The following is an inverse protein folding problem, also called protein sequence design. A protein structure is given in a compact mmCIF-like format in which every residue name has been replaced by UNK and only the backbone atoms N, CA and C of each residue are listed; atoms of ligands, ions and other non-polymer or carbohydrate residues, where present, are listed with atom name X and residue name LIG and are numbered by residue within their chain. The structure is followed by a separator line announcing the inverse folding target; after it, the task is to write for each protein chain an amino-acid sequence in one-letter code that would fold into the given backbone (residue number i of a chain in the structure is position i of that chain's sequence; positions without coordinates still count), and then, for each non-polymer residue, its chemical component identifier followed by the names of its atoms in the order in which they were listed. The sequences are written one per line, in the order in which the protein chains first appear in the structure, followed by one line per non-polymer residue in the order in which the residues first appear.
data_IF_531803221140
#
_entry.id   IF_531803221140
#
_cell.length_a   1.000
_cell.length_b   1.000
_cell.length_c   1.000
_cell.angle_alpha   90.00
_cell.angle_beta   90.00
_cell.angle_gamma   90.00
#
_symmetry.space_group_name_H-M   'P 1'
#
loop_
_entity.id
_entity.type
_entity.pdbx_description
1 polymer ?
#
# COMPACT_ATOMS: atom_id res chain seq x y z
N UNK A 1 5.02 -23.53 3.93
CA UNK A 1 5.55 -22.63 2.71
C UNK A 1 3.88 -22.59 2.27
N UNK A 2 3.78 -21.59 1.84
CA UNK A 2 2.58 -20.69 0.59
C UNK A 2 2.93 -20.49 -0.71
N UNK A 3 2.21 -21.06 -1.65
CA UNK A 3 2.74 -20.34 -3.20
C UNK A 3 3.16 -18.60 -2.43
N UNK A 4 3.78 -18.07 -3.56
CA UNK A 4 4.11 -16.82 -3.37
C UNK A 4 2.89 -15.71 -4.23
N UNK A 5 2.37 -16.25 -4.66
CA UNK A 5 1.22 -15.71 -5.43
C UNK A 5 -0.74 -15.22 -4.78
N UNK A 6 -0.10 -16.99 -3.66
CA UNK A 6 -1.06 -16.76 -2.61
C UNK A 6 -0.96 -16.07 -1.08
N UNK A 7 0.52 -15.21 -1.17
CA UNK A 7 0.83 -14.43 -0.07
C UNK A 7 0.71 -12.92 -0.45
N UNK A 8 -0.46 -12.32 0.24
CA UNK A 8 -1.10 -10.96 0.25
C UNK A 8 -2.12 -10.89 -0.35
N UNK A 9 -2.42 -9.99 -0.31
CA UNK A 9 -3.67 -8.96 -0.96
C UNK A 9 -3.56 -8.77 -2.94
N UNK A 10 -4.69 -9.01 -3.12
CA UNK A 10 -4.74 -8.47 -4.86
C UNK A 10 -5.92 -7.94 -4.96
N UNK A 11 -6.14 -6.82 -5.45
CA UNK A 11 -7.23 -5.69 -5.60
C UNK A 11 -8.06 -6.51 -6.94
N UNK A 12 -9.12 -6.93 -7.31
CA UNK A 12 -9.96 -7.23 -8.73
C UNK A 12 -9.84 -5.69 -9.40
N UNK A 13 -9.56 -5.69 -10.25
CA UNK A 13 -9.88 -4.48 -11.05
C UNK A 13 -10.52 -4.59 -12.30
N UNK A 14 -11.66 -4.03 -12.46
CA UNK A 14 -12.52 -4.01 -13.20
C UNK A 14 -13.04 -2.56 -13.65
N UNK A 15 -13.23 -2.62 -14.51
CA UNK A 15 -13.61 -0.92 -15.48
C UNK A 15 -14.44 -1.44 -16.64
N UNK A 16 -14.40 -0.41 -17.64
CA UNK A 16 -15.23 -0.55 -19.25
C UNK A 16 -14.28 0.06 -20.01
N UNK A 17 -14.04 -1.01 -21.25
CA UNK A 17 -13.37 -0.52 -22.48
C UNK A 17 -13.43 -0.40 -23.20
N UNK A 18 -13.72 1.14 -23.96
CA UNK A 18 -14.63 1.72 -25.68
C UNK A 18 -13.99 0.50 -26.82
N UNK A 19 -12.81 -0.02 -26.70
CA UNK A 19 -12.38 -1.15 -27.60
C UNK A 19 -11.58 -1.94 -27.76
N UNK A 20 -10.90 -2.90 -28.05
CA UNK A 20 -10.03 -3.52 -27.95
C UNK A 20 -8.90 -3.08 -27.23
N UNK A 21 -8.74 -2.83 -25.91
CA UNK A 21 -7.14 -2.50 -25.09
C UNK A 21 -6.87 -2.69 -24.63
N UNK A 22 -4.93 -2.67 -24.41
CA UNK A 22 -4.35 -3.32 -23.66
C UNK A 22 -4.31 -2.41 -22.20
N UNK A 23 -4.49 -2.99 -21.11
CA UNK A 23 -4.60 -2.95 -19.27
C UNK A 23 -2.92 -3.41 -18.79
N UNK A 24 -2.23 -2.05 -18.44
CA UNK A 24 -1.24 -2.53 -17.78
C UNK A 24 -1.47 -1.99 -16.14
N UNK A 25 -1.18 -2.79 -15.23
CA UNK A 25 -1.66 -2.43 -13.89
C UNK A 25 0.56 -2.24 -13.77
N UNK A 26 0.57 -1.46 -13.02
CA UNK A 26 1.95 -1.10 -12.41
C UNK A 26 1.84 -0.90 -10.76
N UNK A 27 2.57 -0.65 -10.50
CA UNK A 27 2.79 -0.38 -8.69
C UNK A 27 4.40 -0.28 -8.80
N UNK A 28 4.48 1.68 -8.56
CA UNK A 28 5.67 2.23 -7.96
C UNK A 28 6.99 1.52 -9.23
N UNK A 29 6.22 2.06 -10.98
CA UNK A 29 6.67 1.84 -11.96
C UNK A 29 7.45 0.28 -12.57
N UNK A 30 6.97 -0.84 -11.32
CA UNK A 30 7.12 -1.73 -11.90
C UNK A 30 5.38 -2.72 -12.60
N UNK A 31 5.75 -3.18 -14.07
CA UNK A 31 4.07 -3.76 -14.16
C UNK A 31 4.05 -5.06 -13.54
N UNK A 32 3.25 -5.20 -13.06
CA UNK A 32 2.79 -6.18 -12.04
C UNK A 32 1.79 -7.18 -13.30
N UNK A 33 1.16 -6.47 -14.14
CA UNK A 33 0.74 -7.19 -15.07
C UNK A 33 0.51 -6.24 -16.30
N UNK A 34 0.21 -7.06 -17.31
CA UNK A 34 -0.57 -6.49 -18.23
C UNK A 34 -1.05 -7.19 -19.81
N UNK A 35 -2.48 -7.30 -19.94
CA UNK A 35 -3.50 -8.00 -20.61
C UNK A 35 -3.91 -6.85 -21.50
N UNK A 36 -4.28 -7.97 -22.58
CA UNK A 36 -5.35 -7.38 -23.66
C UNK A 36 -6.87 -7.93 -23.66
N UNK A 37 -7.53 -6.82 -23.51
CA UNK A 37 -9.14 -7.18 -23.41
C UNK A 37 -9.90 -6.77 -24.56
N UNK A 38 -11.43 -7.30 -24.78
CA UNK A 38 -12.05 -6.84 -25.76
C UNK A 38 -12.84 -5.82 -25.35
N UNK A 39 -13.54 -4.70 -26.15
CA UNK A 39 -14.29 -4.09 -26.12
C UNK A 39 -15.75 -4.42 -25.22
N UNK A 40 -15.52 -3.53 -24.19
CA UNK A 40 -17.00 -3.87 -23.14
C UNK A 40 -16.10 -3.78 -21.76
N UNK A 41 -17.06 -4.60 -20.88
CA UNK A 41 -16.68 -4.37 -19.65
C UNK A 41 -15.69 -5.48 -18.89
N UNK A 42 -14.43 -5.44 -18.46
CA UNK A 42 -13.46 -6.02 -18.00
C UNK A 42 -13.49 -6.70 -16.28
N UNK A 43 -12.71 -7.52 -16.18
CA UNK A 43 -12.11 -8.02 -14.89
C UNK A 43 -11.16 -8.53 -14.44
N UNK A 44 -9.95 -8.04 -14.31
CA UNK A 44 -8.74 -8.53 -13.83
C UNK A 44 -8.66 -9.03 -12.21
N UNK A 45 -8.33 -10.14 -11.89
CA UNK A 45 -8.56 -10.68 -11.10
C UNK A 45 -6.74 -11.47 -10.60
N UNK A 46 -5.93 -11.86 -11.82
CA UNK A 46 -4.97 -12.92 -11.51
C UNK A 46 -3.66 -11.56 -11.80
N UNK A 47 -3.50 -10.27 -10.77
CA UNK A 47 -2.51 -9.36 -10.48
C UNK A 47 -1.89 -9.94 -9.24
N UNK A 48 -0.32 -9.98 -9.45
CA UNK A 48 0.67 -10.13 -8.23
C UNK A 48 0.05 -9.61 -7.24
N UNK A 49 0.32 -9.87 -6.19
CA UNK A 49 -0.03 -9.25 -4.73
C UNK A 49 0.50 -8.16 -4.63
N UNK A 50 0.01 -7.18 -3.80
CA UNK A 50 0.01 -5.73 -4.15
C UNK A 50 0.41 -5.25 -2.93
N UNK A 51 1.56 -4.33 -2.59
CA UNK A 51 2.16 -3.44 -1.42
C UNK A 51 1.34 -2.73 -1.06
N UNK A 52 1.07 -2.33 0.30
CA UNK A 52 0.02 -0.42 0.99
C UNK A 52 0.92 0.54 -0.45
N UNK A 53 -0.33 1.24 -0.87
CA UNK A 53 0.19 1.99 -2.36
C UNK A 53 -0.47 2.23 -3.00
N UNK A 54 -0.39 3.01 -4.04
CA UNK A 54 -1.23 3.43 -5.38
C UNK A 54 -0.59 2.64 -6.34
N UNK A 55 -1.56 1.27 -7.04
CA UNK A 55 -1.49 0.85 -8.50
C UNK A 55 -1.97 1.87 -9.10
N UNK A 56 -1.43 2.15 -10.53
CA UNK A 56 -1.37 2.37 -11.56
C UNK A 56 -1.60 1.76 -12.90
N UNK A 57 -3.51 2.31 -12.99
CA UNK A 57 -4.04 1.11 -14.42
C UNK A 57 -3.92 2.36 -15.83
N UNK A 58 -2.90 1.68 -16.10
CA UNK A 58 -3.12 2.49 -18.20
C UNK A 58 -3.96 1.75 -18.93
N UNK A 59 -5.00 2.02 -19.25
CA UNK A 59 -5.83 1.53 -20.12
C UNK A 59 -5.51 2.10 -21.52
N UNK A 60 -4.55 1.37 -22.56
CA UNK A 60 -4.43 1.75 -24.20
C UNK A 60 -5.27 1.27 -24.84
N UNK A 61 -6.49 2.37 -24.99
CA UNK A 61 -7.53 1.86 -26.32
C UNK A 61 -6.83 1.30 -27.57
N UNK A 62 -7.22 0.51 -29.16
CA UNK A 62 -7.17 0.47 -30.42
C UNK A 62 -7.14 1.42 -30.64
N UNK A 63 -7.36 2.97 -30.61
CA UNK A 63 -6.74 4.41 -31.05
C UNK A 63 -5.99 4.69 -30.77
N UNK A 64 -5.01 3.98 -29.51
CA UNK A 64 -3.90 4.96 -29.07
C UNK A 64 -4.72 5.80 -27.90
N UNK A 65 -5.29 6.03 -28.19
CA UNK A 65 -6.08 6.88 -26.55
C UNK A 65 -5.68 6.26 -25.23
N UNK A 66 -4.70 6.49 -24.28
CA UNK A 66 -4.50 6.17 -22.95
C UNK A 66 -4.86 6.90 -21.99
N UNK A 67 -5.70 6.25 -21.34
CA UNK A 67 -6.20 6.48 -19.72
C UNK A 67 -5.24 6.10 -18.58
N UNK A 68 -4.96 6.93 -17.67
CA UNK A 68 -4.41 6.63 -16.48
C UNK A 68 -5.13 6.34 -15.36
N UNK A 69 -5.18 5.56 -14.61
CA UNK A 69 -6.18 5.90 -13.41
C UNK A 69 -5.44 5.27 -11.96
N UNK A 70 -5.39 5.74 -10.69
CA UNK A 70 -4.65 5.81 -9.88
C UNK A 70 -5.43 5.23 -8.90
N UNK A 71 -5.71 3.61 -9.13
CA UNK A 71 -6.09 2.76 -7.83
C UNK A 71 -5.23 2.31 -6.48
N UNK A 72 -5.82 3.52 -5.34
CA UNK A 72 -5.11 3.17 -4.18
C UNK A 72 -5.49 1.94 -3.53
N UNK A 73 -4.45 1.24 -2.93
CA UNK A 73 -4.37 -0.17 -2.29
C UNK A 73 -4.19 -0.11 -0.83
N UNK A 74 -4.94 -0.92 0.14
CA UNK A 74 -4.79 -1.00 1.04
C UNK A 74 -4.88 -2.85 1.63
N UNK A 75 -4.23 -2.74 2.13
CA UNK A 75 -3.56 -4.27 2.57
C UNK A 75 -4.00 -4.40 4.12
N UNK A 76 -5.00 -5.50 4.89
CA UNK A 76 -5.12 -6.29 5.80
C UNK A 76 -3.97 -6.37 6.81
N UNK A 77 -3.17 -5.84 7.67
CA UNK A 77 -2.82 -5.99 8.47
C UNK A 77 -3.19 -7.77 8.78
N UNK A 78 -2.71 -8.92 8.78
CA UNK A 78 -2.78 -10.37 9.08
C UNK A 78 -2.97 -10.37 10.98
N UNK A 79 -3.91 -10.57 11.27
CA UNK A 79 -4.22 -11.46 12.53
C UNK A 79 -3.59 -12.77 12.68
N UNK A 80 -2.43 -13.22 13.57
CA UNK A 80 -2.15 -13.97 13.69
C UNK A 80 -2.50 -14.73 15.04
N UNK A 81 -2.71 -15.68 15.09
CA UNK A 81 -3.04 -16.70 16.29
C UNK A 81 -2.12 -16.78 17.41
N UNK A 82 -2.74 -16.94 18.62
CA UNK A 82 -2.20 -16.73 19.61
C UNK A 82 -1.20 -17.70 19.51
N UNK A 83 -0.01 -16.63 20.61
CA UNK A 83 1.57 -17.43 20.01
C UNK A 83 2.48 -17.64 18.55
N UNK A 84 1.77 -17.24 17.78
CA UNK A 84 2.40 -16.99 16.27
C UNK A 84 2.73 -15.68 16.16
N UNK A 85 4.15 -15.67 15.73
CA UNK A 85 5.16 -14.72 15.29
C UNK A 85 4.57 -14.76 14.04
N UNK A 86 5.21 -13.48 13.24
CA UNK A 86 5.31 -13.14 11.76
C UNK A 86 6.43 -11.91 11.77
N UNK A 87 7.56 -12.22 10.98
CA UNK A 87 8.51 -11.55 11.44
C UNK A 87 9.07 -10.77 9.61
N UNK A 88 9.18 -9.94 9.19
CA UNK A 88 10.30 -9.24 8.07
C UNK A 88 11.38 -8.85 8.02
N UNK A 89 12.31 -9.04 7.72
CA UNK A 89 13.83 -8.25 7.62
C UNK A 89 13.81 -8.40 6.32
N UNK A 90 14.58 -6.48 6.18
CA UNK A 90 14.89 -6.66 4.96
C UNK A 90 15.85 -5.15 4.46
N UNK A 91 17.47 -5.54 4.12
CA UNK A 91 18.64 -4.56 3.96
C UNK A 91 18.76 -4.66 1.87
N UNK A 92 19.16 -3.40 2.27
CA UNK A 92 19.16 -3.27 0.16
C UNK A 92 19.71 -1.51 0.49
N UNK A 93 19.25 -1.39 -1.20
CA UNK A 93 19.40 -0.17 -1.89
C UNK A 93 18.19 0.17 -1.93
N UNK A 94 17.59 1.18 -2.49
CA UNK A 94 16.66 1.63 -2.76
C UNK A 94 17.12 2.22 -4.94
N UNK A 95 16.11 0.89 -5.06
CA UNK A 95 15.80 1.53 -6.92
C UNK A 95 15.06 2.36 -7.47
N UNK A 96 15.00 3.79 -7.99
CA UNK A 96 14.18 4.17 -8.61
C UNK A 96 14.24 4.67 -10.07
N UNK A 97 13.53 3.52 -11.14
CA UNK A 97 13.72 3.73 -12.14
C UNK A 97 14.96 4.47 -12.84
N UNK A 98 15.58 3.14 -12.86
CA UNK A 98 17.31 3.57 -13.81
C UNK A 98 18.40 4.28 -12.36
N UNK A 99 18.00 4.67 -11.68
CA UNK A 99 18.74 6.02 -10.04
C UNK A 99 18.96 4.69 -9.58
N UNK A 100 20.16 4.28 -9.08
CA UNK A 100 20.28 3.81 -7.58
C UNK A 100 20.78 4.24 -6.69
N UNK A 101 19.64 4.44 -5.55
CA UNK A 101 20.23 5.05 -4.52
C UNK A 101 21.55 5.19 -3.82
N UNK A 102 22.94 5.16 -3.59
CA UNK A 102 23.86 4.63 -2.97
C UNK A 102 23.83 4.77 -1.36
N UNK A 103 22.87 4.85 -0.87
CA UNK A 103 22.51 4.56 0.72
C UNK A 103 21.70 3.30 0.89
N UNK A 104 21.90 2.46 1.66
CA UNK A 104 21.18 1.14 2.16
C UNK A 104 20.30 1.46 3.45
N UNK A 105 19.22 0.95 2.79
CA UNK A 105 17.90 0.95 4.12
C UNK A 105 18.00 -0.23 4.56
N UNK A 106 17.20 -0.07 5.62
CA UNK A 106 16.99 -1.93 6.78
C UNK A 106 15.63 -1.59 7.08
N UNK A 107 14.78 -2.31 6.69
CA UNK A 107 13.36 -2.10 6.89
C UNK A 107 13.48 -3.84 7.99
N UNK A 108 12.26 -3.55 9.15
CA UNK A 108 12.52 -4.56 10.19
C UNK A 108 10.80 -4.51 10.55
N UNK A 109 9.81 -5.40 10.43
CA UNK A 109 8.55 -5.53 11.18
C UNK A 109 7.99 -7.19 12.17
N UNK A 110 7.39 -7.10 12.54
CA UNK A 110 7.27 -7.76 13.90
C UNK A 110 5.93 -8.18 14.50
N UNK A 111 5.46 -8.96 13.97
CA UNK A 111 3.71 -9.11 14.47
C UNK A 111 3.82 -10.05 15.21
N UNK A 112 2.85 -9.91 16.45
CA UNK A 112 3.05 -11.21 17.70
C UNK A 112 1.75 -11.28 18.00
N UNK A 113 0.98 -12.43 17.89
CA UNK A 113 -0.30 -12.93 17.89
C UNK A 113 -0.50 -13.07 19.72
N UNK A 114 -1.25 -12.15 20.76
CA UNK A 114 -1.60 -12.62 22.40
C UNK A 114 -2.60 -13.34 22.03
N UNK A 115 -3.32 -13.74 23.06
CA UNK A 115 -4.26 -14.50 23.51
C UNK A 115 -6.04 -13.98 22.73
N UNK A 116 -5.76 -12.61 22.26
CA UNK A 116 -7.21 -12.11 21.45
C UNK A 116 -6.69 -10.69 20.91
N UNK A 117 -5.33 -10.65 20.62
CA UNK A 117 -5.34 -9.63 19.92
C UNK A 117 -4.02 -10.16 19.27
N UNK A 118 -3.17 -9.36 18.15
CA UNK A 118 -1.98 -9.25 17.55
C UNK A 118 -1.48 -7.54 17.77
N UNK A 119 -0.37 -7.97 17.96
CA UNK A 119 0.25 -6.45 18.02
C UNK A 119 1.15 -6.28 16.95
N UNK A 120 1.91 -5.06 16.16
CA UNK A 120 2.14 -4.56 14.81
C UNK A 120 3.10 -3.66 15.46
N UNK A 121 4.45 -3.81 15.05
CA UNK A 121 5.15 -3.18 14.88
C UNK A 121 6.37 -3.08 14.10
N UNK A 122 6.52 -1.87 13.14
CA UNK A 122 7.93 -1.70 11.96
C UNK A 122 8.69 -0.77 12.03
N UNK A 123 9.76 -0.65 11.40
CA UNK A 123 10.38 0.41 11.24
C UNK A 123 11.24 0.26 9.99
N UNK A 124 11.49 1.43 9.44
CA UNK A 124 12.80 2.09 8.25
C UNK A 124 13.68 2.73 8.62
N UNK A 125 14.54 2.15 8.72
CA UNK A 125 15.96 3.12 8.54
C UNK A 125 16.61 3.63 7.56
N UNK A 126 16.86 4.50 7.21
CA UNK A 126 17.89 5.28 6.08
C UNK A 126 18.55 6.20 6.35
N UNK A 127 19.48 6.58 5.78
CA UNK A 127 20.54 8.06 6.14
C UNK A 127 19.67 8.96 6.52
N UNK A 128 18.63 9.32 5.61
CA UNK A 128 17.82 10.66 5.07
C UNK A 128 16.64 10.27 5.89
N UNK A 129 15.66 8.75 5.77
CA UNK A 129 14.66 8.73 5.96
C UNK A 129 14.68 7.80 7.53
N UNK A 130 13.80 8.25 7.96
CA UNK A 130 13.24 6.97 9.86
C UNK A 130 12.24 7.16 9.87
N UNK A 131 11.29 5.79 9.74
CA UNK A 131 9.94 5.61 10.13
C UNK A 131 9.98 4.39 11.52
N UNK A 132 8.68 4.65 11.80
CA UNK A 132 8.69 3.70 13.06
C UNK A 132 6.99 3.62 13.09
N UNK A 133 6.54 2.32 12.87
CA UNK A 133 4.94 2.01 12.88
C UNK A 133 4.04 0.97 14.26
N UNK A 134 3.52 1.28 15.30
CA UNK A 134 3.28 0.47 15.96
C UNK A 134 1.15 0.29 15.58
N UNK A 135 0.78 -1.14 15.99
CA UNK A 135 -0.35 -1.59 15.28
C UNK A 135 -0.72 -2.10 16.77
N UNK A 136 -2.37 -2.38 16.67
CA UNK A 136 -3.27 -3.84 17.10
C UNK A 136 -4.35 -3.94 15.49
N UNK A 137 -4.59 -5.34 15.75
CA UNK A 137 -5.72 -6.15 15.53
C UNK A 137 -6.12 -6.74 16.08
N UNK A 138 -7.48 -6.84 16.60
CA UNK A 138 -8.47 -7.76 17.26
C UNK A 138 -9.68 -8.58 16.46
N UNK A 139 -10.06 -9.88 16.64
CA UNK A 139 -10.99 -10.14 16.14
C UNK A 139 -12.07 -10.49 16.72
N UNK A 140 -12.89 -10.11 16.45
CA UNK A 140 -14.44 -9.98 17.32
C UNK A 140 -15.25 -10.97 17.11
N UNK A 141 -15.23 -11.80 16.46
CA UNK A 141 -15.63 -13.04 16.04
C UNK A 141 -16.94 -12.86 15.62
N UNK A 142 -18.44 -12.93 15.71
CA UNK A 142 -19.28 -12.49 14.67
C UNK A 142 -19.35 -10.46 14.00
N UNK A 143 -18.51 -9.52 14.84
CA UNK A 143 -18.58 -8.45 14.64
C UNK A 143 -17.27 -8.17 13.91
N UNK A 144 -16.62 -9.05 12.95
CA UNK A 144 -15.54 -8.93 12.33
C UNK A 144 -14.24 -8.62 12.93
N UNK A 145 -13.69 -8.28 12.29
CA UNK A 145 -12.01 -8.19 12.90
C UNK A 145 -11.55 -6.34 12.64
N UNK A 146 -11.11 -5.92 13.32
CA UNK A 146 -10.54 -4.36 13.30
C UNK A 146 -8.98 -4.16 13.82
N UNK A 147 -8.11 -3.38 12.80
CA UNK A 147 -7.47 -2.89 12.89
C UNK A 147 -6.62 -1.62 12.89
N UNK A 148 -5.98 -1.61 14.03
CA UNK A 148 -5.26 0.21 14.24
C UNK A 148 -3.73 0.13 13.68
N UNK A 149 -3.54 0.85 13.12
CA UNK A 149 -1.75 1.19 13.27
C UNK A 149 -1.28 2.67 12.66
N UNK A 150 -0.51 3.32 14.11
CA UNK A 150 -0.07 4.51 13.74
C UNK A 150 1.30 4.32 13.36
N UNK A 151 1.65 5.22 12.34
CA UNK A 151 2.90 5.60 12.00
C UNK A 151 3.14 6.78 11.77
N UNK A 152 5.15 7.27 12.31
CA UNK A 152 5.02 8.10 12.46
C UNK A 152 6.70 7.92 11.43
N UNK A 153 7.17 9.17 10.17
CA UNK A 153 8.51 9.57 9.90
C UNK A 153 8.70 10.78 10.16
N UNK A 154 10.26 10.79 10.24
CA UNK A 154 10.94 11.85 10.03
C UNK A 154 11.77 11.70 8.44
N UNK A 155 11.64 12.45 7.48
CA UNK A 155 12.43 12.49 6.37
C UNK A 155 13.28 13.70 6.29
N UNK A 156 14.51 13.81 5.63
CA UNK A 156 15.19 15.03 5.39
C UNK A 156 15.48 14.99 3.98
N UNK A 157 15.49 16.25 3.40
CA UNK A 157 15.54 16.27 1.59
C UNK A 157 16.84 16.97 1.80
N UNK A 158 17.13 17.07 0.49
CA UNK A 158 18.62 17.23 0.00
C UNK A 158 18.62 18.82 -0.45
N UNK A 159 19.55 19.70 -0.06
CA UNK A 159 19.45 20.95 -0.30
C UNK A 159 19.32 21.24 -1.57
N UNK A 160 18.22 22.32 -2.56
CA UNK A 160 18.11 23.00 -3.59
C UNK A 160 19.58 23.67 -3.90
N UNK A 161 19.92 24.28 -3.19
CA UNK A 161 20.95 25.02 -3.56
C UNK A 161 22.15 25.14 -2.36
N UNK A 162 23.38 25.61 -2.52
CA UNK A 162 24.21 24.87 -1.17
C UNK A 162 24.07 26.03 -0.05
N UNK A 163 23.47 27.69 -0.52
CA UNK A 163 22.85 28.19 0.62
C UNK A 163 21.63 28.34 1.15
N UNK A 164 20.66 26.75 0.90
CA UNK A 164 19.32 27.03 1.71
C UNK A 164 19.92 25.65 2.72
N UNK A 165 18.83 25.80 3.90
CA UNK A 165 18.98 24.83 4.75
C UNK A 165 18.12 23.60 4.77
N UNK A 166 18.77 22.76 5.58
CA UNK A 166 18.26 21.34 5.51
C UNK A 166 16.70 21.58 6.18
N UNK A 167 15.99 20.73 4.96
CA UNK A 167 14.59 20.73 5.44
C UNK A 167 13.76 19.59 5.94
N UNK A 168 13.94 19.26 7.26
CA UNK A 168 13.48 17.87 8.03
C UNK A 168 11.64 18.24 8.45
N UNK A 169 11.21 17.51 7.39
CA UNK A 169 10.04 16.91 7.35
C UNK A 169 9.56 15.67 9.06
N UNK A 170 9.04 16.01 9.48
CA UNK A 170 8.32 14.94 10.27
C UNK A 170 6.55 15.28 10.51
N UNK A 171 5.86 13.82 10.34
CA UNK A 171 4.59 13.61 9.73
C UNK A 171 4.41 12.56 10.71
N UNK A 172 2.68 12.02 10.85
CA UNK A 172 2.24 11.32 11.02
C UNK A 172 1.22 10.86 10.28
N UNK A 173 0.80 9.41 10.37
CA UNK A 173 -0.02 8.97 9.46
C UNK A 173 -1.15 7.89 10.57
N UNK A 174 -2.41 7.40 10.50
CA UNK A 174 -3.17 6.31 11.15
C UNK A 174 -3.83 5.73 10.06
N UNK A 175 -4.03 4.83 10.53
CA UNK A 175 -4.97 3.76 9.51
C UNK A 175 -5.72 2.72 10.62
N UNK A 176 -7.25 2.79 10.17
CA UNK A 176 -7.97 2.31 10.87
C UNK A 176 -8.47 0.95 9.90
N UNK A 177 -8.75 -0.22 10.13
CA UNK A 177 -9.50 -1.13 8.85
C UNK A 177 -10.38 -1.98 9.97
N UNK A 178 -11.32 -2.42 9.15
CA UNK A 178 -12.35 -3.02 9.75
C UNK A 178 -12.91 -4.28 8.33
N UNK A 179 -12.97 -5.12 8.84
CA UNK A 179 -13.21 -6.50 7.91
C UNK A 179 -14.79 -7.00 8.42
N UNK A 180 -15.77 -7.56 7.70
CA UNK A 180 -16.98 -8.39 8.38
C UNK A 180 -17.12 -9.26 7.48
N UNK A 181 -18.17 -10.35 7.62
CA UNK A 181 -19.27 -10.89 6.61
C UNK A 181 -20.24 -10.87 7.41
N UNK A 182 -21.08 -9.92 6.99
CA UNK A 182 -22.50 -9.25 7.60
C UNK A 182 -23.14 -10.42 7.52
N UNK A 183 -23.41 -11.03 6.01
CA UNK A 183 -24.59 -12.39 5.96
C UNK A 183 -23.73 -13.40 5.32
N UNK A 184 -24.44 -14.75 5.45
CA UNK A 184 -23.98 -16.03 4.48
C UNK A 184 -23.55 -15.49 2.94
N UNK A 185 -24.51 -14.44 2.58
CA UNK A 185 -24.53 -14.30 1.05
C UNK A 185 -23.94 -12.74 0.39
N UNK A 186 -23.62 -12.06 1.76
CA UNK A 186 -22.60 -10.61 1.77
C UNK A 186 -21.49 -10.63 2.59
N UNK A 187 -20.66 -10.36 1.96
CA UNK A 187 -19.22 -9.94 3.11
C UNK A 187 -18.76 -8.98 2.52
N UNK A 188 -18.60 -8.26 3.67
CA UNK A 188 -17.82 -7.00 4.10
C UNK A 188 -16.42 -6.81 3.97
N UNK A 189 -15.70 -6.77 3.01
CA UNK A 189 -14.42 -7.61 3.27
C UNK A 189 -13.49 -6.88 3.58
N UNK A 190 -13.50 -5.42 3.15
CA UNK A 190 -12.47 -4.38 3.72
C UNK A 190 -13.36 -3.40 3.72
N UNK A 191 -13.66 -2.27 5.45
CA UNK A 191 -13.52 -0.40 5.45
C UNK A 191 -12.07 -0.48 5.74
N UNK A 192 -11.37 0.68 4.90
CA UNK A 192 -10.06 1.25 5.43
C UNK A 192 -9.90 2.83 5.45
N UNK A 193 -9.67 3.53 6.54
CA UNK A 193 -10.01 4.58 6.97
C UNK A 193 -8.18 4.79 6.98
N UNK A 194 -7.80 6.07 6.10
CA UNK A 194 -6.35 6.08 6.26
C UNK A 194 -5.95 7.76 6.64
N UNK A 195 -5.51 8.35 7.61
CA UNK A 195 -5.45 10.00 7.97
C UNK A 195 -3.60 9.76 7.46
N UNK A 196 -3.64 10.74 6.92
CA UNK A 196 -2.13 11.67 6.60
C UNK A 196 -1.66 12.89 7.30
N UNK A 197 -0.93 12.95 7.88
CA UNK A 197 -0.44 14.42 7.77
C UNK A 197 0.94 15.16 7.20
N UNK A 198 0.41 16.61 6.84
CA UNK A 198 0.37 17.02 5.83
C UNK A 198 2.17 16.99 5.36
N UNK A 199 2.74 16.80 6.41
CA UNK A 199 4.22 16.22 6.58
C UNK A 199 4.06 15.36 6.43
N UNK A 200 3.54 13.98 6.55
CA UNK A 200 4.09 12.42 6.51
C UNK A 200 4.33 11.87 5.01
N UNK A 201 5.39 11.73 4.88
CA UNK A 201 5.93 10.97 3.31
C UNK A 201 6.12 9.73 3.40
N UNK A 202 5.47 8.41 2.92
CA UNK A 202 5.84 7.35 2.62
C UNK A 202 6.84 7.32 2.24
N UNK A 203 7.70 5.84 2.58
CA UNK A 203 9.39 5.52 2.34
C UNK A 203 9.34 5.60 0.77
N UNK A 204 8.48 4.81 0.32
CA UNK A 204 8.47 4.74 -1.39
C UNK A 204 8.23 6.06 -1.86
N UNK A 205 7.44 6.71 -1.24
CA UNK A 205 7.41 7.91 -2.17
C UNK A 205 8.46 9.28 -1.87
N UNK A 206 9.14 8.96 -0.70
CA UNK A 206 10.58 9.67 -0.34
C UNK A 206 11.84 9.55 -1.79
N UNK A 207 12.03 10.39 -2.09
CA UNK A 207 13.09 10.85 -3.00
C UNK A 207 13.71 11.84 -2.88
N UNK A 208 15.26 11.98 -1.89
CA UNK A 208 15.94 12.93 -1.70
C UNK A 208 16.12 14.01 -2.85
N UNK A 209 16.05 13.70 -4.02
CA UNK A 209 15.99 14.85 -4.93
C UNK A 209 15.33 15.36 -5.46
N UNK A 210 14.28 14.67 -5.34
CA UNK A 210 12.91 15.50 -5.34
C UNK A 210 12.21 16.89 -5.50
N UNK A 211 12.30 18.02 -5.83
CA UNK A 211 11.59 19.35 -5.84
C UNK A 211 10.19 18.77 -5.03
N UNK A 212 11.01 19.65 -3.89
CA UNK A 212 9.35 19.48 -2.75
C UNK A 212 8.49 19.50 -3.47
N UNK A 213 7.13 18.83 -3.11
CA UNK A 213 6.19 18.15 -3.45
C UNK A 213 4.93 18.20 -2.52
N UNK A 214 4.20 19.24 -1.89
CA UNK A 214 3.58 19.16 -0.59
C UNK A 214 2.01 18.18 -1.84
N UNK A 215 2.04 17.19 -1.14
CA UNK A 215 0.83 16.06 -1.41
C UNK A 215 -0.37 16.43 -0.48
N UNK A 216 -1.15 17.30 -0.77
CA UNK A 216 -2.50 17.63 0.41
C UNK A 216 -3.13 16.45 0.73
N UNK A 217 -2.72 14.92 0.83
CA UNK A 217 -3.34 13.97 0.98
C UNK A 217 -3.84 13.88 2.35
N UNK A 218 -5.24 14.37 2.79
CA UNK A 218 -5.50 14.84 3.91
C UNK A 218 -6.47 13.61 4.77
N UNK A 219 -6.69 12.56 4.25
CA UNK A 219 -8.10 11.70 4.39
C UNK A 219 -8.15 10.52 2.81
N UNK A 220 -8.08 9.25 3.41
CA UNK A 220 -8.80 8.38 2.23
C UNK A 220 -9.66 7.22 2.72
N UNK A 221 -10.33 6.91 2.24
CA UNK A 221 -11.84 5.62 2.82
C UNK A 221 -11.65 4.98 1.23
N UNK A 222 -11.39 3.57 1.70
CA UNK A 222 -11.59 2.37 1.12
C UNK A 222 -13.00 1.64 1.48
N UNK A 223 -13.82 1.07 0.80
CA UNK A 223 -14.81 0.21 1.12
C UNK A 223 -14.86 -1.02 0.24
N UNK A 224 -14.65 -2.28 -0.10
CA UNK A 224 -14.97 -3.35 -0.39
C UNK A 224 -16.08 -4.11 -0.22
N UNK A 225 -17.00 -4.60 -0.54
CA UNK A 225 -18.26 -5.38 -0.75
C UNK A 225 -18.13 -6.13 -1.81
N UNK A 226 -18.10 -7.63 -1.40
CA UNK A 226 -18.64 -8.80 -2.16
C UNK A 226 -19.75 -9.29 -1.75
N UNK A 227 -20.60 -9.51 -2.84
CA UNK A 227 -22.06 -10.28 -2.32
C UNK A 227 -22.02 -12.03 -3.35
N UNK A 228 -22.11 -12.98 -3.38
CA UNK A 228 -22.59 -14.20 -3.57
C UNK A 228 -23.45 -14.41 -3.48
N UNK A 229 -24.49 -14.53 -5.08
CA UNK A 229 -25.33 -14.82 -5.66
C UNK A 229 -25.42 -16.50 -5.79
#
# INVERSE_FOLDING_TARGET
MRPWEKRGYAPVISGVANSNAKITISQNGYVLSSQVVPAGAYQLKNIAPVSNGNITVTVEESDGTKTVRYYPVATLSSLLRTDEINYNIAIGEKETVGKRENSLFFLGAFDYGLTNVTVHAAGILHNNYKSAALGMSKDFGRFGAMSFTANTAVSVFQKQTPTAPEVRQSGISYSLQYANSLTDNTNLQLLAYRYTGKDYVDFNEFNSNALYHRSNRKERYETILSQSF
#
